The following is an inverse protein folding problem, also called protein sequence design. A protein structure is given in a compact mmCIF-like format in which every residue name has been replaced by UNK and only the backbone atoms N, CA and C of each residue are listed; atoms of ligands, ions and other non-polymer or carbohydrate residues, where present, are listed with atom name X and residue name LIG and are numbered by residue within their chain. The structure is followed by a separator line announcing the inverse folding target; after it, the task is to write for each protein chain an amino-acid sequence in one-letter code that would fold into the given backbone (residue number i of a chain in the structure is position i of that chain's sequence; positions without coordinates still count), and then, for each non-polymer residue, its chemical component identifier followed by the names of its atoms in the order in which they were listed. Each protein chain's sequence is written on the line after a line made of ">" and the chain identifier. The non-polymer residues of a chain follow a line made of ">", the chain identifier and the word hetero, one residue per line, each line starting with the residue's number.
data_IF_450995704657
#
_entry.id   IF_450995704657
#
_cell.length_a   1.000
_cell.length_b   1.000
_cell.length_c   1.000
_cell.angle_alpha   90.00
_cell.angle_beta   90.00
_cell.angle_gamma   90.00
#
_symmetry.space_group_name_H-M   'P 1'
#
loop_
_entity.id
_entity.type
_entity.pdbx_description
1 polymer ?
#
# COMPACT_ATOMS: atom_id res chain seq x y z
N UNK A 1 20.84 59.72 -10.66
CA UNK A 1 20.72 58.32 -10.53
C UNK A 1 20.84 58.06 -9.26
N UNK A 2 19.96 58.21 -8.32
CA UNK A 2 20.27 57.59 -6.84
C UNK A 2 20.69 56.21 -7.09
N UNK A 3 21.50 55.71 -6.16
CA UNK A 3 21.90 54.42 -5.71
C UNK A 3 21.12 54.33 -4.26
N UNK A 4 20.43 53.88 -4.72
CA UNK A 4 19.52 52.88 -3.16
C UNK A 4 20.20 52.16 -2.63
N UNK A 5 20.83 52.68 -1.36
CA UNK A 5 21.47 52.29 -0.55
C UNK A 5 20.90 51.06 0.14
N UNK A 6 21.15 49.74 -0.22
CA UNK A 6 20.36 48.96 0.38
C UNK A 6 20.59 48.91 1.63
N UNK A 7 19.71 49.05 2.66
CA UNK A 7 19.32 49.02 4.62
C UNK A 7 20.57 47.90 5.12
N UNK A 8 21.65 47.87 5.75
CA UNK A 8 22.07 46.62 6.56
C UNK A 8 21.24 45.45 6.46
N UNK A 9 20.10 45.88 7.29
CA UNK A 9 19.09 44.85 7.32
C UNK A 9 18.99 43.65 6.40
N UNK A 10 18.98 44.11 5.18
CA UNK A 10 18.33 43.64 3.66
C UNK A 10 19.41 42.72 3.42
N UNK A 11 20.82 43.13 3.42
CA UNK A 11 21.81 42.43 2.73
C UNK A 11 22.38 40.96 4.06
N UNK A 12 22.12 41.50 5.77
CA UNK A 12 21.88 40.69 6.06
C UNK A 12 20.71 39.26 5.92
N UNK A 13 19.55 39.68 5.47
CA UNK A 13 18.35 38.95 5.10
C UNK A 13 18.75 38.33 4.29
N UNK A 14 19.71 38.73 3.06
CA UNK A 14 19.84 38.14 1.72
C UNK A 14 20.91 36.92 2.38
N UNK A 15 21.99 36.94 2.68
CA UNK A 15 22.90 36.04 3.37
C UNK A 15 22.55 35.23 4.19
N UNK A 16 21.24 35.44 4.91
CA UNK A 16 20.38 33.95 5.49
C UNK A 16 19.99 33.64 4.63
N UNK A 17 19.27 34.11 4.04
CA UNK A 17 18.60 33.28 2.88
C UNK A 17 19.16 31.99 2.15
N UNK A 18 20.87 33.17 1.75
CA UNK A 18 21.96 32.24 0.84
C UNK A 18 22.49 30.70 1.54
N UNK A 19 22.40 31.25 3.13
CA UNK A 19 22.71 30.29 3.75
C UNK A 19 21.79 28.60 4.01
N UNK A 20 20.37 29.45 4.17
CA UNK A 20 19.44 28.69 4.17
C UNK A 20 19.03 27.59 3.18
N UNK A 21 19.18 28.30 1.81
CA UNK A 21 19.46 27.03 0.63
C UNK A 21 20.50 26.64 0.77
N UNK A 22 21.61 26.60 0.98
CA UNK A 22 22.99 26.06 0.76
C UNK A 22 22.43 24.65 1.67
N UNK A 23 22.54 25.00 2.93
CA UNK A 23 21.97 23.94 4.11
C UNK A 23 21.25 23.15 3.30
N UNK A 24 20.26 23.36 2.92
CA UNK A 24 18.43 22.93 2.55
C UNK A 24 19.32 21.82 1.47
N UNK A 25 20.11 22.86 0.40
CA UNK A 25 20.62 21.52 -0.61
C UNK A 25 21.29 20.53 -0.24
N UNK A 26 22.66 21.16 0.84
CA UNK A 26 23.41 19.99 1.22
C UNK A 26 22.89 19.19 2.19
N UNK A 27 21.45 19.22 2.87
CA UNK A 27 20.54 18.32 3.99
C UNK A 27 20.25 17.71 2.71
N UNK A 28 19.27 17.68 1.87
CA UNK A 28 18.79 17.11 0.86
C UNK A 28 20.29 15.98 0.38
N UNK A 29 20.80 16.36 -0.32
CA UNK A 29 22.10 15.32 -0.71
C UNK A 29 22.27 14.11 0.59
N UNK A 30 22.54 14.80 1.48
CA UNK A 30 23.48 13.84 2.65
C UNK A 30 22.12 12.94 2.94
N UNK A 31 20.92 13.48 2.82
CA UNK A 31 19.44 12.52 3.16
C UNK A 31 19.61 11.00 1.91
N UNK A 32 19.59 11.90 0.80
CA UNK A 32 19.40 10.76 -0.33
C UNK A 32 20.86 9.60 -0.42
N UNK A 33 22.37 10.58 0.37
CA UNK A 33 23.24 9.63 0.23
C UNK A 33 23.29 8.51 1.31
N UNK A 34 22.37 8.97 2.57
CA UNK A 34 22.34 8.11 3.77
C UNK A 34 21.01 7.29 3.63
N UNK A 35 20.34 7.21 2.65
CA UNK A 35 19.05 6.62 2.60
C UNK A 35 18.87 5.70 1.28
N UNK A 36 19.88 5.62 0.61
CA UNK A 36 20.52 5.12 -0.73
C UNK A 36 20.67 3.46 -0.35
N UNK A 37 21.29 3.49 0.87
CA UNK A 37 21.53 1.75 1.33
C UNK A 37 20.07 0.73 1.48
N UNK A 38 18.93 2.15 2.46
CA UNK A 38 17.72 1.73 2.43
C UNK A 38 17.06 1.29 1.32
N UNK A 39 16.98 2.53 0.20
CA UNK A 39 15.90 2.48 -0.54
C UNK A 39 16.36 1.60 -2.04
N UNK A 40 17.78 0.33 -1.73
CA UNK A 40 18.11 -0.28 -2.84
C UNK A 40 16.36 -1.27 -3.06
N UNK A 41 15.69 -1.08 -2.13
CA UNK A 41 14.41 -2.19 -2.23
C UNK A 41 13.46 -2.04 -2.00
N UNK A 42 11.77 -2.16 -2.50
CA UNK A 42 10.72 -2.22 -2.01
C UNK A 42 10.49 -2.21 -0.54
N UNK A 43 11.56 -2.92 0.01
CA UNK A 43 11.12 -3.40 1.43
C UNK A 43 11.72 -2.36 2.87
N UNK A 44 12.33 -1.53 2.04
CA UNK A 44 12.96 -0.63 3.15
C UNK A 44 14.26 -1.18 3.95
N UNK A 45 14.79 -2.18 3.52
CA UNK A 45 15.58 -3.04 4.40
C UNK A 45 17.08 -2.57 4.42
N UNK A 46 17.60 -2.08 4.96
CA UNK A 46 18.73 -1.53 4.94
C UNK A 46 20.29 -2.71 4.44
N UNK A 47 21.00 -2.71 3.00
CA UNK A 47 21.82 -3.48 2.86
C UNK A 47 21.32 -4.83 2.21
N UNK A 48 20.09 -4.90 2.21
CA UNK A 48 19.28 -6.13 1.79
C UNK A 48 19.76 -6.77 0.59
N UNK A 49 20.49 -8.12 0.21
CA UNK A 49 20.79 -8.93 -0.38
C UNK A 49 19.79 -9.55 -0.91
N UNK A 50 19.53 -9.52 -2.29
CA UNK A 50 18.15 -10.48 -2.99
C UNK A 50 18.50 -12.02 -2.97
N UNK A 51 19.61 -11.96 -3.02
CA UNK A 51 20.46 -13.74 -3.44
C UNK A 51 20.66 -13.92 -2.34
N UNK A 52 20.97 -13.67 -0.95
CA UNK A 52 21.48 -14.06 0.63
C UNK A 52 20.11 -14.07 1.24
N UNK A 53 19.98 -12.48 1.25
CA UNK A 53 18.41 -12.83 2.40
C UNK A 53 17.25 -13.11 1.85
N UNK A 54 16.47 -13.91 0.75
CA UNK A 54 15.66 -14.69 0.26
C UNK A 54 15.86 -15.92 0.85
N UNK A 55 16.93 -16.47 0.50
CA UNK A 55 17.77 -17.96 0.90
C UNK A 55 17.90 -17.46 2.67
N UNK A 56 18.25 -17.08 2.67
CA UNK A 56 17.87 -16.84 5.01
C UNK A 56 16.55 -16.81 5.02
N UNK A 57 15.71 -16.10 4.77
CA UNK A 57 14.19 -16.04 4.81
C UNK A 57 13.45 -17.19 4.96
N UNK A 58 13.71 -17.79 3.44
CA UNK A 58 13.03 -18.90 3.05
C UNK A 58 13.69 -20.16 4.62
N UNK A 59 14.83 -20.63 4.67
CA UNK A 59 15.21 -21.50 5.82
C UNK A 59 14.54 -21.39 6.36
N UNK A 60 15.12 -19.73 7.51
CA UNK A 60 14.02 -19.64 8.74
C UNK A 60 13.13 -20.12 8.57
N UNK A 61 11.80 -19.68 7.81
CA UNK A 61 10.94 -19.98 7.80
C UNK A 61 10.77 -20.87 7.50
N UNK A 62 11.23 -22.13 6.74
CA UNK A 62 11.28 -23.49 6.41
C UNK A 62 11.03 -24.26 7.71
N UNK A 63 12.32 -23.81 8.50
CA UNK A 63 12.65 -24.30 10.08
C UNK A 63 11.73 -23.94 11.23
N UNK A 64 11.17 -22.84 11.01
CA UNK A 64 9.84 -22.41 12.18
C UNK A 64 8.80 -23.05 11.96
N UNK A 65 8.42 -23.23 10.67
CA UNK A 65 7.32 -24.04 10.39
C UNK A 65 7.28 -24.99 10.78
N UNK A 66 8.74 -26.52 11.16
CA UNK A 66 8.69 -27.36 11.18
C UNK A 66 8.12 -26.85 13.25
N UNK A 67 9.12 -26.16 13.57
CA UNK A 67 9.44 -25.65 14.99
C UNK A 67 8.07 -25.55 15.89
N UNK A 68 7.32 -24.36 15.17
CA UNK A 68 6.55 -23.93 15.65
C UNK A 68 5.19 -23.39 15.00
N UNK A 69 4.61 -24.63 14.56
CA UNK A 69 3.52 -24.27 14.11
C UNK A 69 2.05 -23.72 14.00
N UNK A 70 2.55 -23.53 15.56
CA UNK A 70 1.37 -22.83 15.97
C UNK A 70 1.48 -21.25 15.24
N UNK A 71 2.61 -20.61 15.35
CA UNK A 71 3.01 -19.93 14.74
C UNK A 71 3.88 -18.96 15.72
N UNK A 72 4.81 -18.28 15.22
CA UNK A 72 6.07 -17.43 16.01
C UNK A 72 5.94 -16.00 15.85
N UNK A 73 5.61 -15.51 17.06
CA UNK A 73 5.47 -14.33 16.98
C UNK A 73 6.95 -13.23 18.16
N UNK A 74 8.38 -13.43 17.04
CA UNK A 74 9.30 -12.97 17.67
C UNK A 74 9.78 -12.28 17.01
N UNK A 75 10.83 -11.68 17.12
CA UNK A 75 11.78 -10.94 16.26
C UNK A 75 12.80 -11.00 15.80
N UNK A 76 13.21 -11.20 14.18
CA UNK A 76 14.29 -11.76 13.28
C UNK A 76 15.57 -11.87 14.31
N UNK A 77 15.68 -10.31 14.96
CA UNK A 77 17.33 -9.64 15.11
C UNK A 77 17.76 -10.58 16.56
N UNK A 78 17.15 -11.76 16.75
CA UNK A 78 17.49 -12.61 17.83
C UNK A 78 18.46 -13.02 17.30
N UNK A 79 19.94 -13.27 18.20
CA UNK A 79 21.42 -14.25 17.65
C UNK A 79 20.93 -15.74 17.48
N UNK A 80 19.84 -16.52 18.17
CA UNK A 80 19.62 -17.76 17.92
C UNK A 80 18.81 -18.27 16.67
N UNK A 81 18.10 -17.48 15.98
CA UNK A 81 18.43 -17.50 14.95
C UNK A 81 19.10 -17.53 13.62
N UNK A 82 20.14 -17.13 14.03
CA UNK A 82 21.52 -17.18 13.00
C UNK A 82 22.01 -18.38 12.26
N UNK A 83 22.35 -18.36 11.27
CA UNK A 83 22.52 -19.81 10.60
C UNK A 83 24.27 -19.73 10.08
N UNK A 84 24.60 -20.47 9.47
CA UNK A 84 26.12 -20.57 9.67
C UNK A 84 25.92 -20.68 7.63
N UNK A 85 25.32 -20.65 7.11
CA UNK A 85 24.89 -20.97 5.60
C UNK A 85 25.72 -19.42 5.12
N UNK A 86 26.80 -20.22 4.33
CA UNK A 86 27.37 -19.20 2.96
C UNK A 86 26.56 -18.26 2.10
N UNK A 87 25.74 -17.44 2.02
CA UNK A 87 24.99 -17.02 1.35
C UNK A 87 25.43 -15.88 0.33
N UNK A 88 26.93 -16.37 -0.21
CA UNK A 88 27.74 -15.51 -1.52
C UNK A 88 27.65 -16.69 -2.28
N UNK A 89 27.09 -17.67 -2.27
CA UNK A 89 27.26 -18.56 -3.75
C UNK A 89 26.02 -18.11 -4.72
N UNK A 90 26.44 -18.59 -5.94
CA UNK A 90 25.60 -18.45 -7.26
C UNK A 90 24.07 -19.00 -7.04
N UNK A 91 23.94 -19.92 -6.34
CA UNK A 91 23.08 -20.45 -5.92
C UNK A 91 22.86 -20.96 -4.24
N UNK A 92 21.53 -19.92 -3.91
CA UNK A 92 21.47 -20.44 -2.48
C UNK A 92 20.39 -21.54 -2.40
N UNK A 93 20.38 -22.53 -1.46
CA UNK A 93 19.64 -23.51 -1.40
C UNK A 93 18.73 -23.17 -0.33
N UNK A 94 17.13 -23.15 -0.12
CA UNK A 94 16.18 -23.48 0.99
C UNK A 94 16.32 -24.48 1.31
N UNK A 95 16.59 -24.90 2.69
CA UNK A 95 16.52 -26.30 3.28
C UNK A 95 15.02 -26.27 3.91
N UNK A 96 14.53 -27.16 3.32
CA UNK A 96 12.68 -27.52 4.09
C UNK A 96 12.34 -28.99 4.31
N UNK A 97 12.08 -29.27 5.02
CA UNK A 97 11.99 -30.63 5.82
C UNK A 97 10.83 -31.20 4.68
N UNK A 98 10.87 -32.52 3.97
CA UNK A 98 9.80 -33.17 4.05
C UNK A 98 8.71 -33.43 4.91
N UNK A 99 9.11 -33.59 6.32
CA UNK A 99 8.34 -34.22 6.80
C UNK A 99 7.01 -33.13 7.17
N UNK A 100 7.56 -31.51 7.47
CA UNK A 100 6.43 -30.98 7.45
C UNK A 100 4.93 -31.19 5.86
N UNK A 101 5.78 -31.17 4.75
CA UNK A 101 4.82 -31.34 3.35
C UNK A 101 3.83 -32.87 4.13
N UNK A 102 4.53 -33.71 4.31
CA UNK A 102 3.87 -35.04 5.01
C UNK A 102 2.81 -35.15 5.99
N UNK A 103 3.17 -34.12 7.04
CA UNK A 103 2.03 -33.80 8.11
C UNK A 103 0.80 -33.09 7.37
N UNK A 104 0.89 -32.52 6.49
CA UNK A 104 -0.37 -32.14 5.53
C UNK A 104 -1.15 -33.48 4.94
N UNK A 105 -2.18 -34.21 5.41
CA UNK A 105 -2.58 -34.72 4.83
C UNK A 105 -3.61 -34.43 3.68
N UNK A 106 -3.17 -34.73 2.17
CA UNK A 106 -4.20 -33.83 1.20
C UNK A 106 -4.35 -35.08 0.62
N UNK A 107 -3.77 -36.60 1.12
CA UNK A 107 -4.95 -37.91 0.09
C UNK A 107 -5.61 -38.33 0.41
N UNK A 108 -6.23 -37.85 1.77
CA UNK A 108 -7.82 -37.82 2.18
C UNK A 108 -9.03 -37.93 0.62
N UNK A 109 -9.65 -38.68 0.43
CA UNK A 109 -10.98 -38.39 -0.48
C UNK A 109 -11.59 -37.63 -0.05
N UNK A 110 -12.26 -36.86 0.84
CA UNK A 110 -12.87 -35.70 0.98
C UNK A 110 -11.54 -34.26 0.64
N UNK A 111 -10.52 -34.69 1.16
CA UNK A 111 -9.40 -33.48 0.62
C UNK A 111 -9.76 -33.21 -0.55
N UNK A 112 -9.20 -34.27 -1.58
CA UNK A 112 -9.16 -33.87 -3.21
C UNK A 112 -10.83 -33.37 -3.47
N UNK A 113 -11.67 -34.29 -3.07
CA UNK A 113 -13.02 -33.67 -3.95
C UNK A 113 -13.20 -32.48 -3.37
N UNK A 114 -12.77 -31.60 -2.58
CA UNK A 114 -12.92 -30.18 -1.80
C UNK A 114 -11.93 -29.49 -3.01
N UNK A 115 -10.64 -30.14 -2.72
CA UNK A 115 -9.75 -29.44 -4.08
C UNK A 115 -10.09 -29.76 -5.18
N UNK A 116 -10.65 -30.90 -6.17
CA UNK A 116 -11.45 -30.68 -6.91
C UNK A 116 -12.19 -29.56 -7.12
N UNK A 117 -13.32 -29.48 -6.54
CA UNK A 117 -14.41 -28.24 -6.22
C UNK A 117 -14.13 -26.97 -6.35
N UNK A 118 -12.49 -26.48 -6.41
CA UNK A 118 -12.25 -25.15 -6.11
C UNK A 118 -11.36 -24.77 -7.01
N UNK A 119 -10.64 -26.16 -8.01
CA UNK A 119 -9.81 -25.60 -8.64
C UNK A 119 -10.31 -25.70 -9.83
N UNK A 120 -9.93 -24.94 -10.64
CA UNK A 120 -10.87 -24.38 -12.35
C UNK A 120 -10.46 -25.40 -12.89
N UNK A 121 -11.41 -25.38 -13.91
CA UNK A 121 -11.36 -26.44 -15.50
C UNK A 121 -10.04 -26.66 -15.70
N UNK A 122 -9.19 -25.38 -16.22
CA UNK A 122 -8.15 -24.98 -16.67
C UNK A 122 -6.85 -25.86 -15.99
N UNK A 123 -7.03 -25.83 -14.83
CA UNK A 123 -5.77 -27.14 -13.71
C UNK A 123 -6.25 -28.35 -14.24
N UNK A 124 -7.54 -29.21 -14.82
CA UNK A 124 -7.63 -30.52 -14.86
C UNK A 124 -6.39 -30.90 -15.36
N UNK A 125 -6.17 -30.73 -16.57
CA UNK A 125 -4.83 -31.03 -17.02
C UNK A 125 -3.13 -31.06 -16.04
N UNK A 126 -2.82 -30.30 -15.57
CA UNK A 126 -1.81 -30.08 -14.27
C UNK A 126 -2.35 -31.17 -13.14
N UNK A 127 -3.46 -31.92 -12.85
CA UNK A 127 -2.92 -33.44 -11.97
C UNK A 127 -2.52 -34.55 -12.68
N UNK A 128 -2.22 -34.51 -13.85
CA UNK A 128 -0.54 -35.44 -14.59
C UNK A 128 -1.15 -36.99 -14.93
N UNK A 129 -2.81 -36.59 -14.50
CA UNK A 129 -3.12 -38.17 -14.22
C UNK A 129 -3.45 -39.12 -15.62
N UNK A 130 -3.11 -40.08 -15.61
CA UNK A 130 -3.09 -40.58 -17.00
C UNK A 130 -4.39 -41.63 -16.80
N UNK A 131 -5.41 -41.01 -17.38
CA UNK A 131 -6.94 -41.43 -17.78
C UNK A 131 -6.69 -42.49 -18.56
N UNK A 132 -7.96 -43.78 -17.72
CA UNK A 132 -8.12 -44.58 -18.52
C UNK A 132 -9.67 -44.61 -19.76
N UNK A 133 -10.37 -43.97 -18.79
CA UNK A 133 -11.86 -43.59 -19.29
C UNK A 133 -12.53 -42.07 -19.18
N UNK A 134 -13.19 -41.67 -20.31
CA UNK A 134 -14.09 -39.84 -20.29
C UNK A 134 -15.10 -40.33 -19.09
N UNK A 135 -15.81 -41.37 -19.33
CA UNK A 135 -16.93 -41.43 -18.09
C UNK A 135 -17.01 -42.74 -17.33
N UNK A 136 -17.08 -42.61 -15.77
CA UNK A 136 -17.81 -43.66 -14.91
C UNK A 136 -18.65 -44.57 -15.64
N UNK A 137 -19.30 -44.82 -16.82
CA UNK A 137 -19.60 -46.10 -17.40
C UNK A 137 -19.04 -46.66 -18.48
N UNK A 138 -17.79 -46.29 -18.28
CA UNK A 138 -16.33 -47.03 -19.02
C UNK A 138 -16.80 -47.17 -20.97
N UNK A 139 -17.88 -45.90 -21.59
CA UNK A 139 -18.02 -45.80 -22.84
C UNK A 139 -16.99 -45.58 -23.63
N UNK A 140 -16.12 -44.72 -23.27
CA UNK A 140 -15.03 -44.34 -23.93
C UNK A 140 -14.07 -43.90 -23.43
N UNK A 141 -13.07 -45.77 -23.97
CA UNK A 141 -11.62 -45.64 -23.70
C UNK A 141 -10.56 -44.58 -23.69
N UNK A 142 -9.49 -43.99 -23.03
CA UNK A 142 -8.81 -42.94 -23.07
C UNK A 142 -7.30 -43.42 -23.14
N UNK A 143 -6.91 -45.29 -22.91
CA UNK A 143 -5.68 -45.41 -23.08
C UNK A 143 -4.68 -45.12 -23.83
N UNK A 144 -3.88 -44.58 -24.12
CA UNK A 144 -2.51 -44.65 -25.16
C UNK A 144 -2.44 -46.06 -25.40
N UNK A 145 -2.79 -47.33 -24.98
CA UNK A 145 -2.60 -48.58 -25.96
C UNK A 145 -3.06 -50.00 -25.32
N UNK A 146 -3.60 -51.07 -26.07
CA UNK A 146 -4.60 -52.16 -25.47
C UNK A 146 -3.75 -52.44 -24.14
N UNK A 147 -2.21 -52.31 -24.69
CA UNK A 147 -1.52 -53.44 -23.02
C UNK A 147 -1.84 -52.38 -21.83
N UNK A 148 -2.41 -50.81 -22.04
CA UNK A 148 -2.89 -49.82 -21.05
C UNK A 148 -4.21 -49.92 -20.57
N UNK A 149 -5.01 -50.26 -21.40
CA UNK A 149 -6.45 -50.88 -21.44
C UNK A 149 -6.87 -51.83 -20.58
N UNK A 150 -6.20 -52.51 -20.49
CA UNK A 150 -5.91 -54.35 -20.14
C UNK A 150 -5.59 -54.11 -18.82
N UNK A 151 -4.64 -53.17 -18.43
CA UNK A 151 -4.57 -52.59 -17.06
C UNK A 151 -5.73 -52.17 -16.42
N UNK A 152 -5.89 -50.76 -17.11
CA UNK A 152 -6.98 -50.28 -16.42
C UNK A 152 -8.15 -50.72 -16.40
N UNK A 153 -8.83 -51.74 -16.59
CA UNK A 153 -9.88 -52.76 -16.61
C UNK A 153 -9.41 -53.72 -15.30
N UNK A 154 -8.39 -54.30 -15.26
CA UNK A 154 -7.71 -54.98 -14.26
C UNK A 154 -7.67 -54.16 -13.06
N UNK A 155 -6.81 -53.07 -12.93
CA UNK A 155 -6.27 -52.63 -11.45
C UNK A 155 -7.07 -51.61 -11.06
N UNK A 156 -7.54 -50.67 -12.37
CA UNK A 156 -8.17 -49.58 -11.80
C UNK A 156 -9.55 -49.00 -11.88
N UNK A 157 -10.42 -50.12 -12.42
CA UNK A 157 -11.77 -49.87 -12.55
C UNK A 157 -12.45 -49.77 -11.04
N UNK A 158 -11.99 -49.38 -9.78
CA UNK A 158 -12.65 -48.88 -8.99
C UNK A 158 -11.95 -47.90 -8.12
N UNK A 159 -11.22 -47.36 -8.93
CA UNK A 159 -10.22 -45.90 -8.85
C UNK A 159 -10.80 -44.88 -9.67
N UNK A 160 -11.21 -44.06 -8.76
CA UNK A 160 -12.55 -43.11 -9.16
C UNK A 160 -11.63 -41.63 -9.90
N UNK A 161 -10.54 -41.66 -9.72
CA UNK A 161 -9.26 -41.05 -10.05
C UNK A 161 -8.89 -41.08 -11.46
N UNK A 162 -8.88 -42.09 -12.31
CA UNK A 162 -8.93 -42.89 -13.43
C UNK A 162 -9.67 -42.39 -14.31
N UNK A 163 -10.74 -41.48 -13.75
CA UNK A 163 -11.92 -41.49 -14.77
C UNK A 163 -12.09 -39.75 -14.41
N UNK A 164 -11.61 -39.34 -16.18
CA UNK A 164 -12.10 -38.05 -16.84
C UNK A 164 -13.21 -37.06 -16.04
N UNK A 165 -14.09 -37.78 -16.16
CA UNK A 165 -15.65 -37.11 -15.38
C UNK A 165 -15.34 -36.89 -13.81
N UNK A 166 -14.46 -37.88 -13.41
CA UNK A 166 -14.14 -37.50 -12.15
C UNK A 166 -14.10 -36.20 -11.41
N UNK A 167 -13.04 -35.73 -12.71
CA UNK A 167 -12.14 -33.99 -12.70
C UNK A 167 -13.36 -32.88 -12.89
N UNK A 168 -13.96 -33.11 -14.10
CA UNK A 168 -14.51 -32.17 -14.92
C UNK A 168 -16.38 -32.15 -14.27
N UNK A 169 -16.65 -32.74 -13.29
CA UNK A 169 -17.57 -32.70 -12.89
C UNK A 169 -17.91 -32.39 -11.32
N UNK A 170 -16.41 -32.19 -10.51
CA UNK A 170 -16.04 -32.13 -9.43
C UNK A 170 -15.69 -29.91 -9.59
N UNK A 171 -14.53 -30.02 -11.07
CA UNK A 171 -14.41 -28.70 -10.70
C UNK A 171 -15.45 -27.41 -10.76
N UNK A 172 -14.73 -26.57 -10.26
CA UNK A 172 -15.74 -25.02 -10.12
C UNK A 172 -16.21 -24.28 -11.73
N UNK A 173 -17.12 -23.48 -12.12
CA UNK A 173 -17.76 -23.32 -13.44
C UNK A 173 -16.10 -21.89 -13.78
N UNK A 174 -16.15 -21.48 -14.72
CA UNK A 174 -15.55 -20.08 -15.02
C UNK A 174 -16.37 -18.61 -14.26
N UNK A 175 -17.71 -19.06 -13.69
CA UNK A 175 -18.05 -18.21 -13.58
C UNK A 175 -18.54 -18.08 -12.05
N UNK A 176 -18.12 -18.94 -11.47
CA UNK A 176 -17.93 -19.05 -9.98
C UNK A 176 -17.14 -17.63 -9.34
N UNK A 177 -15.98 -17.28 -9.91
CA UNK A 177 -14.80 -16.13 -10.00
C UNK A 177 -15.89 -14.91 -9.72
N UNK A 178 -15.99 -14.59 -8.03
CA UNK A 178 -15.82 -13.29 -7.77
C UNK A 178 -14.91 -12.50 -8.46
N UNK A 179 -14.86 -10.84 -9.26
CA UNK A 179 -13.71 -10.48 -10.15
C UNK A 179 -13.59 -10.10 -8.44
N UNK A 180 -12.06 -9.83 -8.04
CA UNK A 180 -11.85 -9.35 -6.94
C UNK A 180 -12.52 -9.69 -5.65
N UNK A 181 -11.82 -10.20 -5.19
CA UNK A 181 -11.90 -10.68 -3.44
C UNK A 181 -10.86 -9.65 -2.99
N UNK A 182 -10.80 -8.84 -2.55
CA UNK A 182 -10.14 -7.76 -1.78
C UNK A 182 -9.86 -8.18 -0.77
N UNK A 183 -8.47 -8.99 -0.40
CA UNK A 183 -7.84 -9.15 0.96
C UNK A 183 -7.35 -7.53 0.77
N UNK A 184 -7.67 -6.56 1.73
CA UNK A 184 -6.67 -5.52 2.17
C UNK A 184 -5.24 -6.25 2.47
N UNK A 185 -4.49 -6.14 1.96
CA UNK A 185 -3.56 -6.31 2.04
C UNK A 185 -2.07 -6.70 1.06
N UNK A 186 -2.81 -7.26 -0.11
CA UNK A 186 -1.60 -7.86 -1.47
C UNK A 186 -1.72 -7.26 -2.90
N UNK A 187 -0.63 -7.26 -3.65
CA UNK A 187 -0.79 -6.48 -4.36
C UNK A 187 -1.81 -7.00 -5.64
N UNK A 188 -2.61 -6.67 -6.39
CA UNK A 188 -3.23 -7.13 -7.06
C UNK A 188 -2.18 -6.89 -8.74
N UNK A 189 -1.86 -8.22 -8.95
CA UNK A 189 -1.27 -8.12 -10.26
C UNK A 189 -2.13 -7.86 -11.46
N UNK A 190 -1.67 -6.02 -11.63
CA UNK A 190 -2.68 -5.84 -13.17
C UNK A 190 -1.36 -6.20 -14.52
N UNK A 191 -1.46 -7.23 -14.32
CA UNK A 191 -0.62 -7.70 -15.72
C UNK A 191 -1.20 -9.09 -16.43
N UNK A 192 -2.71 -9.25 -17.63
CA UNK A 192 -2.86 -10.40 -18.04
C UNK A 192 -4.07 -10.82 -17.76
N UNK A 193 -5.17 -11.55 -18.83
CA UNK A 193 -6.34 -11.46 -18.11
C UNK A 193 -6.13 -13.42 -17.47
N UNK A 194 -5.66 -13.31 -16.36
CA UNK A 194 -5.53 -14.64 -15.55
C UNK A 194 -6.35 -14.89 -14.89
N UNK A 195 -7.39 -15.72 -15.63
CA UNK A 195 -8.59 -16.26 -14.74
C UNK A 195 -8.51 -16.79 -13.72
N UNK A 196 -8.32 -16.01 -12.48
CA UNK A 196 -8.05 -16.18 -10.94
C UNK A 196 -8.77 -17.55 -10.46
N UNK A 197 -8.49 -18.77 -10.20
CA UNK A 197 -9.00 -19.77 -9.92
C UNK A 197 -9.45 -19.65 -8.34
N UNK A 198 -11.07 -20.48 -8.29
CA UNK A 198 -11.09 -20.58 -6.79
C UNK A 198 -10.32 -21.08 -5.95
N UNK A 199 -10.22 -20.38 -4.28
CA UNK A 199 -8.75 -21.09 -3.39
C UNK A 199 -9.96 -21.77 -2.75
N UNK A 200 -9.57 -22.56 -1.58
CA UNK A 200 -10.22 -23.44 -0.76
C UNK A 200 -9.52 -23.64 0.59
N UNK A 201 -9.61 -22.79 1.47
CA UNK A 201 -8.41 -23.40 2.64
C UNK A 201 -8.90 -24.39 3.47
N UNK A 202 -8.01 -25.12 3.75
CA UNK A 202 -8.05 -26.68 4.46
C UNK A 202 -7.69 -26.29 5.75
N UNK A 203 -8.84 -26.14 6.58
CA UNK A 203 -8.72 -25.57 8.12
C UNK A 203 -9.04 -24.54 8.61
N UNK A 204 -8.83 -24.01 9.87
CA UNK A 204 -9.38 -22.93 10.41
C UNK A 204 -7.79 -22.57 11.38
N UNK A 205 -6.94 -23.83 11.14
CA UNK A 205 -5.51 -23.22 12.30
C UNK A 205 -4.31 -22.61 11.37
N UNK A 206 -3.19 -21.70 12.12
CA UNK A 206 -2.21 -21.13 10.92
C UNK A 206 -1.23 -22.63 10.87
N UNK A 207 -0.63 -22.66 10.15
CA UNK A 207 -0.86 -22.23 8.98
C UNK A 207 -1.52 -22.44 7.50
N UNK A 208 -2.14 -21.23 7.08
CA UNK A 208 -3.44 -21.75 6.28
C UNK A 208 -2.83 -22.36 5.08
N UNK A 209 -3.58 -23.70 4.64
CA UNK A 209 -2.79 -24.21 3.32
C UNK A 209 -3.88 -24.61 2.48
N UNK A 210 -4.09 -23.80 1.75
CA UNK A 210 -5.00 -24.35 -0.04
C UNK A 210 -4.24 -25.25 -0.96
N UNK A 211 -5.33 -25.57 -1.54
CA UNK A 211 -5.33 -26.46 -2.67
C UNK A 211 -4.93 -25.86 -3.97
N UNK A 212 -4.13 -24.99 -4.33
CA UNK A 212 -4.02 -24.74 -5.96
C UNK A 212 -4.24 -25.46 -6.99
N UNK A 213 -3.61 -26.97 -7.14
CA UNK A 213 -3.65 -28.28 -7.80
C UNK A 213 -3.76 -29.35 -7.07
N UNK A 214 -4.66 -30.11 -7.37
CA UNK A 214 -4.73 -31.94 -6.87
C UNK A 214 -3.72 -31.97 -6.77
N UNK A 215 -2.88 -33.02 -6.22
CA UNK A 215 -1.87 -33.85 -6.40
C UNK A 215 -0.98 -33.39 -6.92
N UNK A 216 -0.66 -32.10 -7.10
CA UNK A 216 0.87 -31.42 -7.67
C UNK A 216 0.98 -29.98 -6.98
N UNK A 217 0.14 -28.97 -6.70
CA UNK A 217 0.43 -28.15 -5.91
C UNK A 217 0.11 -27.66 -4.60
N UNK A 218 0.08 -27.45 -3.70
CA UNK A 218 -0.34 -26.72 -2.26
C UNK A 218 0.68 -25.65 -1.63
N UNK A 219 -0.14 -24.49 -1.58
CA UNK A 219 0.11 -23.06 -0.84
C UNK A 219 -0.18 -23.18 0.17
N UNK A 220 0.70 -22.64 1.14
CA UNK A 220 0.57 -22.35 2.81
C UNK A 220 0.83 -20.86 2.47
N UNK A 221 -0.09 -20.20 3.18
CA UNK A 221 0.41 -19.02 3.76
C UNK A 221 1.46 -19.11 5.75
N UNK A 222 2.68 -19.11 5.67
CA UNK A 222 3.25 -19.35 6.42
C UNK A 222 3.41 -18.15 7.93
N UNK A 223 3.43 -17.16 6.87
CA UNK A 223 2.96 -15.72 8.11
C UNK A 223 3.72 -14.87 7.45
N UNK A 224 3.66 -13.34 8.18
CA UNK A 224 3.74 -12.31 7.55
C UNK A 224 4.90 -11.66 8.26
N UNK A 225 6.00 -11.35 7.24
CA UNK A 225 7.33 -10.28 8.20
C UNK A 225 7.31 -9.61 8.20
N UNK A 226 6.65 -8.55 9.47
CA UNK A 226 6.83 -7.16 9.07
C UNK A 226 8.60 -6.65 9.33
N UNK A 227 8.58 -5.62 8.53
CA UNK A 227 10.03 -5.00 8.55
C UNK A 227 9.16 -3.46 9.19
N UNK A 228 10.27 -2.94 9.92
CA UNK A 228 10.14 -1.87 10.61
C UNK A 228 8.91 -1.33 11.17
N UNK A 229 8.45 -0.19 12.27
CA UNK A 229 7.69 0.03 13.45
C UNK A 229 7.21 1.13 13.24
N UNK A 230 5.77 1.00 13.06
CA UNK A 230 4.91 2.46 12.62
C UNK A 230 4.93 3.56 13.95
N UNK A 231 5.25 2.70 15.33
CA UNK A 231 4.67 3.62 16.20
C UNK A 231 6.35 4.54 16.33
N UNK A 232 7.87 3.91 16.19
CA UNK A 232 9.08 4.56 15.90
C UNK A 232 8.96 5.71 14.92
N UNK A 233 8.60 5.49 13.82
CA UNK A 233 7.76 6.75 12.62
C UNK A 233 7.16 7.67 13.35
N UNK A 234 5.73 7.15 13.74
CA UNK A 234 4.70 8.52 14.61
C UNK A 234 5.36 9.46 15.67
N UNK A 235 6.49 8.50 16.51
CA UNK A 235 7.20 9.36 17.40
C UNK A 235 8.31 10.10 16.92
N UNK A 236 8.51 9.88 16.34
CA UNK A 236 10.12 10.52 15.38
C UNK A 236 9.35 12.10 14.64
N UNK A 237 8.26 11.91 13.80
CA UNK A 237 7.41 12.91 13.08
C UNK A 237 6.57 13.59 14.54
N UNK A 238 6.10 12.87 15.79
CA UNK A 238 5.55 13.60 16.66
C UNK A 238 7.12 14.62 17.41
N UNK A 239 8.21 14.29 17.42
CA UNK A 239 9.18 15.13 18.03
C UNK A 239 9.67 15.97 17.29
N UNK A 240 9.54 15.48 16.24
CA UNK A 240 10.00 16.67 15.20
C UNK A 240 8.43 18.10 15.00
N UNK A 241 7.72 17.72 14.60
CA UNK A 241 6.76 18.88 15.14
C UNK A 241 6.69 19.41 16.22
N UNK A 242 6.66 18.83 17.60
CA UNK A 242 6.67 19.48 19.04
C UNK A 242 8.05 20.23 18.91
N UNK A 243 9.27 19.88 18.52
CA UNK A 243 10.68 20.66 18.56
C UNK A 243 10.26 22.08 17.92
N UNK A 244 10.09 22.11 16.03
CA UNK A 244 9.95 22.83 15.68
C UNK A 244 8.78 23.68 16.01
N UNK A 245 7.85 23.47 16.70
CA UNK A 245 6.28 24.14 17.20
C UNK A 245 6.57 24.82 18.91
N UNK A 246 7.85 24.40 19.31
CA UNK A 246 8.59 24.55 20.62
C UNK A 246 9.61 26.02 20.08
N UNK A 247 10.73 25.45 19.42
CA UNK A 247 11.52 26.58 18.29
C UNK A 247 10.54 27.52 18.05
N UNK A 248 9.64 27.34 17.28
CA UNK A 248 8.51 28.80 16.46
C UNK A 248 8.56 29.59 17.81
N UNK A 249 7.63 29.17 19.15
CA UNK A 249 7.26 29.64 19.94
C UNK A 249 8.31 30.34 20.86
N UNK A 250 9.20 29.94 20.97
CA UNK A 250 10.73 30.81 21.73
C UNK A 250 11.27 32.09 21.07
N UNK A 251 10.96 31.58 19.86
CA UNK A 251 11.91 32.61 18.52
C UNK A 251 10.52 33.90 17.98
N UNK A 252 9.38 33.52 18.70
CA UNK A 252 8.24 34.50 18.25
C UNK A 252 7.16 35.03 19.94
N UNK A 253 8.31 34.88 20.67
CA UNK A 253 7.42 34.68 22.10
C UNK A 253 6.35 36.02 22.59
N UNK A 254 7.05 37.56 21.70
CA UNK A 254 6.48 38.32 21.74
C UNK A 254 5.56 39.25 20.71
N UNK A 255 5.28 38.08 19.87
CA UNK A 255 4.01 38.53 18.87
C UNK A 255 2.69 38.43 19.46
N UNK A 256 2.16 39.48 19.74
CA UNK A 256 0.69 40.42 19.77
C UNK A 256 -0.15 39.08 18.13
N UNK A 257 -0.63 38.17 18.72
CA UNK A 257 -1.73 37.96 17.46
C UNK A 257 -2.51 39.13 17.29
N UNK A 258 -2.43 40.12 16.65
CA UNK A 258 -3.74 40.87 16.09
C UNK A 258 -4.94 40.34 15.37
N UNK A 259 -4.47 39.40 14.84
CA UNK A 259 -5.53 38.27 13.85
C UNK A 259 -6.85 38.07 14.19
N UNK A 260 -7.23 38.76 15.39
CA UNK A 260 -8.69 38.16 15.55
C UNK A 260 -9.57 38.81 14.93
N UNK A 261 -10.77 37.87 14.65
CA UNK A 261 -11.94 37.60 13.75
C UNK A 261 -12.10 37.29 12.27
N UNK A 262 -10.96 36.50 12.12
CA UNK A 262 -11.36 35.41 10.77
C UNK A 262 -12.15 34.15 10.96
N UNK A 263 -13.48 34.41 10.76
CA UNK A 263 -14.56 33.01 10.72
C UNK A 263 -13.93 31.81 10.99
N UNK A 264 -14.27 30.87 12.13
CA UNK A 264 -13.64 29.18 12.18
C UNK A 264 -13.99 28.42 10.88
N UNK A 265 -15.09 29.27 9.86
CA UNK A 265 -15.20 28.16 7.93
C UNK A 265 -13.82 28.23 7.30
N UNK A 266 -13.01 28.90 7.59
CA UNK A 266 -12.16 29.68 6.93
C UNK A 266 -10.87 28.37 6.88
N UNK A 267 -10.76 27.76 5.91
CA UNK A 267 -9.36 27.26 5.96
C UNK A 267 -8.13 27.92 6.77
N UNK A 268 -7.19 27.38 7.14
CA UNK A 268 -6.46 27.63 7.82
C UNK A 268 -5.18 28.31 6.88
N UNK A 269 -5.26 28.09 5.88
CA UNK A 269 -4.59 28.58 4.56
C UNK A 269 -5.06 30.72 4.53
N UNK A 270 -6.07 30.98 4.64
CA UNK A 270 -6.49 32.29 4.31
C UNK A 270 -6.37 33.05 5.93
N UNK A 271 -5.77 32.20 7.05
CA UNK A 271 -5.06 33.02 7.94
C UNK A 271 -3.88 33.10 8.01
N UNK A 272 -2.80 32.12 7.73
CA UNK A 272 -1.38 32.46 7.45
C UNK A 272 -0.69 32.43 6.30
N UNK A 273 -1.44 32.26 4.67
CA UNK A 273 -0.74 32.50 3.28
C UNK A 273 -1.82 34.25 3.30
N UNK A 274 -1.90 34.29 3.22
CA UNK A 274 -2.89 35.99 2.79
C UNK A 274 -2.64 37.11 3.72
N UNK A 275 -1.90 38.27 3.19
CA UNK A 275 -2.32 39.24 3.54
C UNK A 275 -3.04 40.27 4.01
N UNK A 276 -4.16 40.25 4.72
CA UNK A 276 -5.18 40.97 4.77
C UNK A 276 -5.40 42.77 4.71
N UNK A 277 -4.22 43.26 5.21
CA UNK A 277 -4.24 44.60 5.93
C UNK A 277 -4.90 45.70 4.50
N UNK A 278 -4.21 45.13 3.46
CA UNK A 278 -4.40 46.13 2.54
C UNK A 278 -6.06 45.76 1.84
N UNK A 279 -6.77 44.94 2.28
CA UNK A 279 -8.05 44.27 2.00
C UNK A 279 -9.19 44.39 2.52
N UNK A 280 -9.01 45.11 3.36
CA UNK A 280 -10.34 45.82 4.72
C UNK A 280 -10.74 47.18 4.33
N UNK A 281 -11.84 47.25 4.24
CA UNK A 281 -12.41 48.31 4.12
C UNK A 281 -13.99 48.34 5.06
N UNK A 282 -14.19 49.53 5.69
CA UNK A 282 -15.16 50.03 6.89
C UNK A 282 -15.52 48.37 7.56
N UNK A 283 -14.33 47.75 7.73
CA UNK A 283 -14.49 46.67 8.85
C UNK A 283 -15.15 45.65 8.22
N UNK A 284 -14.98 45.27 6.46
CA UNK A 284 -15.27 44.15 5.78
C UNK A 284 -14.02 44.03 5.13
N UNK A 285 -13.62 42.29 5.24
CA UNK A 285 -12.79 42.01 4.22
C UNK A 285 -13.07 41.70 3.04
N UNK A 286 -12.27 41.77 1.60
CA UNK A 286 -12.42 41.76 0.45
C UNK A 286 -11.70 40.49 -0.07
N UNK A 287 -12.74 39.83 -0.59
CA UNK A 287 -11.49 38.44 -1.33
C UNK A 287 -11.90 38.59 -3.02
N UNK A 288 -10.01 38.41 -3.53
CA UNK A 288 -11.21 37.62 -4.78
C UNK A 288 -11.70 36.20 -5.35
N UNK A 289 -11.92 36.30 -6.35
CA UNK A 289 -12.15 34.78 -6.42
C UNK A 289 -11.50 33.90 -6.58
N UNK A 290 -10.24 34.25 -7.31
CA UNK A 290 -9.13 32.97 -7.40
C UNK A 290 -8.79 32.77 -6.07
N UNK A 291 -8.58 33.37 -5.24
CA UNK A 291 -8.03 33.36 -3.71
C UNK A 291 -9.08 32.50 -2.98
N UNK A 292 -10.95 33.10 -3.51
CA UNK A 292 -11.70 32.53 -2.51
C UNK A 292 -11.86 30.87 -2.82
N UNK A 293 -11.69 30.52 -4.14
CA UNK A 293 -11.25 28.86 -4.75
C UNK A 293 -10.46 28.09 -4.03
N UNK A 294 -8.79 28.67 -4.07
CA UNK A 294 -7.93 28.09 -3.28
C UNK A 294 -7.70 28.41 -1.92
N UNK A 295 -8.92 29.24 -0.66
CA UNK A 295 -9.31 28.91 0.58
C UNK A 295 -10.66 27.74 0.82
N UNK A 296 -11.13 26.94 -0.16
CA UNK A 296 -12.30 26.45 -0.35
C UNK A 296 -13.74 26.88 -0.19
N UNK A 297 -13.80 28.54 -0.58
CA UNK A 297 -14.88 28.57 -0.93
C UNK A 297 -15.49 29.11 -2.57
N UNK A 298 -16.99 28.33 -2.26
CA UNK A 298 -17.41 28.77 -3.82
C UNK A 298 -18.07 29.26 -3.96
N UNK A 299 -17.69 30.52 -4.76
CA UNK A 299 -18.26 31.54 -5.26
C UNK A 299 -19.72 31.34 -6.41
N UNK A 300 -21.11 31.57 -6.44
CA UNK A 300 -21.97 31.48 -7.00
C UNK A 300 -22.94 32.79 -7.31
N UNK A 301 -22.63 33.34 -8.09
CA UNK A 301 -23.30 34.14 -9.19
C UNK A 301 -24.15 33.99 -9.38
N UNK A 302 -25.83 34.54 -8.70
CA UNK A 302 -26.80 34.11 -9.16
C UNK A 302 -27.18 35.55 -9.62
N UNK A 303 -28.02 36.25 -10.41
CA UNK A 303 -28.38 36.80 -11.31
C UNK A 303 -28.67 38.20 -10.46
N UNK A 304 -28.07 39.50 -11.18
CA UNK A 304 -28.55 41.06 -10.33
C UNK A 304 -28.28 40.89 -9.17
N UNK A 305 -27.42 41.18 -8.69
CA UNK A 305 -26.87 41.79 -7.17
C UNK A 305 -25.88 43.22 -7.71
N UNK A 306 -26.84 44.04 -8.20
CA UNK A 306 -26.52 45.23 -8.21
C UNK A 306 -26.74 46.26 -7.17
N UNK A 307 -25.43 45.72 -6.47
CA UNK A 307 -25.02 47.03 -5.26
C UNK A 307 -23.76 46.89 -4.40
N UNK A 308 -22.73 47.32 -5.64
CA UNK A 308 -21.54 48.09 -4.79
C UNK A 308 -20.92 49.28 -4.28
N UNK A 309 -21.53 49.21 -2.92
CA UNK A 309 -21.22 50.93 -2.49
C UNK A 309 -20.00 51.47 -3.33
N UNK A 310 -20.07 52.51 -4.39
CA UNK A 310 -18.95 53.13 -4.79
C UNK A 310 -18.34 53.43 -4.26
N UNK A 311 -17.58 53.08 -4.23
CA UNK A 311 -15.83 53.44 -3.76
C UNK A 311 -15.99 54.93 -3.98
N UNK A 312 -14.70 55.78 -3.75
CA UNK A 312 -14.55 57.12 -4.45
C UNK A 312 -13.31 56.33 -4.86
N UNK A 313 -13.09 56.96 -6.16
CA UNK A 313 -11.75 56.58 -7.38
C UNK A 313 -10.53 57.19 -6.64
N UNK A 314 -10.52 57.60 -5.96
CA UNK A 314 -8.74 57.79 -5.01
C UNK A 314 -8.97 57.00 -3.88
N UNK A 315 -9.80 56.09 -3.71
CA UNK A 315 -9.47 55.13 -3.18
C UNK A 315 -8.33 53.91 -3.75
N UNK A 316 -7.46 53.50 -2.68
CA UNK A 316 -6.96 52.20 -3.70
C UNK A 316 -7.24 50.57 -4.04
N UNK A 317 -8.50 51.13 -3.34
CA UNK A 317 -9.36 49.29 -3.25
C UNK A 317 -10.31 49.77 -4.45
N UNK A 318 -10.34 50.92 -5.15
CA UNK A 318 -11.37 50.88 -5.85
C UNK A 318 -11.44 50.38 -7.22
N UNK A 319 -10.13 49.95 -7.59
CA UNK A 319 -10.07 48.69 -8.88
C UNK A 319 -10.16 47.27 -7.91
N UNK A 320 -9.71 46.73 -7.36
CA UNK A 320 -9.66 45.87 -6.55
C UNK A 320 -10.64 45.21 -6.22
N UNK A 321 -11.52 46.41 -5.91
CA UNK A 321 -13.22 45.85 -5.01
C UNK A 321 -14.17 45.56 -6.50
N UNK A 322 -13.40 45.62 -7.75
CA UNK A 322 -14.17 45.42 -9.08
C UNK A 322 -14.31 43.83 -9.34
N UNK A 323 -13.44 42.98 -8.64
CA UNK A 323 -13.17 41.54 -8.82
C UNK A 323 -12.93 40.73 -7.29
N UNK A 324 -13.39 41.21 -6.51
CA UNK A 324 -13.38 40.78 -5.04
C UNK A 324 -14.93 41.45 -4.70
N UNK A 325 -15.06 40.36 -3.51
CA UNK A 325 -16.78 40.15 -3.13
C UNK A 325 -16.30 40.68 -1.88
N UNK A 326 -17.33 40.63 -0.58
CA UNK A 326 -17.08 41.26 0.21
C UNK A 326 -17.08 39.86 1.62
N UNK A 327 -16.75 39.45 2.88
CA UNK A 327 -16.38 38.42 3.23
C UNK A 327 -17.51 39.05 4.68
N UNK A 328 -18.81 38.00 4.14
CA UNK A 328 -19.86 37.86 5.88
C UNK A 328 -18.77 38.29 7.13
N UNK A 329 -18.35 39.53 7.66
CA UNK A 329 -17.85 39.66 9.03
C UNK A 329 -18.90 39.85 10.14
N UNK A 330 -18.82 39.08 10.99
CA UNK A 330 -20.09 38.93 12.66
C UNK A 330 -20.20 40.92 12.41
N UNK A 331 -19.62 41.85 11.87
CA UNK A 331 -19.90 43.24 12.51
C UNK A 331 -21.03 44.15 12.18
N UNK A 332 -21.69 43.41 10.90
CA UNK A 332 -23.20 43.91 9.97
C UNK A 332 -24.04 43.65 11.32
N UNK A 333 -24.27 44.34 12.25
CA UNK A 333 -25.32 44.72 12.69
C UNK A 333 -26.78 45.31 11.47
N UNK A 334 -27.98 44.52 11.55
CA UNK A 334 -28.88 45.02 10.60
C UNK A 334 -28.98 46.75 11.34
#
# INVERSE_FOLDING_TARGET
>A
MAKSSFRPAGRLVAGGGLLYMVFSVAGSVLYISTTEADTTNDFWWSRFNATGAYGFLGSWVSTQLLLNPSGLNDTLDYLAFADSMPYNSSSTMISSSALYANLQDASALPTAIRGLRCMGYCAVPEIMTAYCWVDFKQRFPMAHSERRQVRCVREYAGNGAMYLESALSNVAPPSAVPSAVLVAGGRVDKRGSDVVCPRCALGDRRPLCAIDVVDFLLRCDAGVVKIGSYVRFGQLVGVSVVVCYAFQRECHRHLQDDRHDVLLLFASSVKYLFTMDNWKYKNVYYLDKASAVITGLLCVEYNHCRRTSKLPPAHPMHDRVKCAFPLLGTGASM
#
